data_IF_682186931948
#
_entry.id   IF_682186931948
#
_cell.length_a   1.000
_cell.length_b   1.000
_cell.length_c   1.000
_cell.angle_alpha   90.00
_cell.angle_beta   90.00
_cell.angle_gamma   90.00
#
_symmetry.space_group_name_H-M   'P 1'
#
loop_
_entity.id
_entity.type
_entity.pdbx_description
1 polymer ?
#
# COMPACT_ATOMS: atom_id res chain seq x y z
N UNK A 1 22.28 15.79 -1.77
CA UNK A 1 23.10 14.61 -2.32
C UNK A 1 22.63 13.65 -1.27
N UNK A 2 22.16 12.34 -2.50
CA UNK A 2 21.79 11.06 -1.74
C UNK A 2 22.52 10.42 -1.33
N UNK A 3 22.57 9.90 0.22
CA UNK A 3 23.20 9.66 1.10
C UNK A 3 23.69 8.05 1.08
N UNK A 4 24.58 7.75 0.22
CA UNK A 4 24.75 6.31 -0.03
C UNK A 4 24.35 5.23 1.35
N UNK A 5 25.12 5.54 2.41
CA UNK A 5 24.73 5.29 3.65
C UNK A 5 22.99 4.82 3.79
N UNK A 6 21.72 5.40 3.55
CA UNK A 6 21.12 5.04 3.76
C UNK A 6 20.29 4.17 2.67
N UNK A 7 20.26 4.44 1.37
CA UNK A 7 20.14 3.02 0.38
C UNK A 7 20.70 2.15 0.69
N UNK A 8 22.12 1.71 0.93
CA UNK A 8 22.57 0.42 1.46
C UNK A 8 21.94 0.00 2.54
N UNK A 9 21.22 0.97 3.71
CA UNK A 9 20.69 0.13 4.76
C UNK A 9 19.51 -0.19 4.41
N UNK A 10 18.87 0.40 3.47
CA UNK A 10 17.40 0.08 3.18
C UNK A 10 16.96 -1.28 2.41
N UNK A 11 18.19 -1.15 1.68
CA UNK A 11 18.55 -2.60 0.38
C UNK A 11 18.87 -3.39 1.33
N UNK A 12 19.64 -3.18 2.60
CA UNK A 12 19.82 -4.44 3.45
C UNK A 12 19.13 -5.09 4.04
N UNK A 13 18.11 -4.25 4.42
CA UNK A 13 16.67 -4.62 5.25
C UNK A 13 15.91 -5.32 4.49
N UNK A 14 15.78 -4.82 3.19
CA UNK A 14 14.66 -5.66 2.45
C UNK A 14 15.61 -6.69 1.98
N UNK A 15 16.95 -7.45 1.76
CA UNK A 15 17.57 -8.60 1.76
C UNK A 15 17.40 -9.57 2.67
N UNK A 16 17.14 -9.05 4.08
CA UNK A 16 17.41 -9.84 5.59
C UNK A 16 15.97 -10.03 5.45
N UNK A 17 14.87 -9.15 5.09
CA UNK A 17 13.68 -9.42 5.16
C UNK A 17 13.10 -10.74 4.52
N UNK A 18 13.57 -10.90 2.60
CA UNK A 18 13.40 -11.80 1.98
C UNK A 18 14.14 -12.99 2.88
N UNK A 19 15.52 -13.20 2.91
CA UNK A 19 16.05 -14.29 3.82
C UNK A 19 15.23 -14.52 4.82
N UNK A 20 14.87 -13.83 5.61
CA UNK A 20 13.82 -14.19 6.70
C UNK A 20 12.47 -15.39 6.40
N UNK A 21 11.74 -14.74 5.63
CA UNK A 21 10.67 -15.58 4.81
C UNK A 21 11.12 -16.78 4.38
N UNK A 22 12.53 -16.88 3.76
CA UNK A 22 12.63 -18.05 2.71
C UNK A 22 13.01 -18.84 4.26
N UNK A 23 13.83 -18.51 5.35
CA UNK A 23 13.48 -19.62 6.39
C UNK A 23 12.48 -20.29 6.79
N UNK A 24 11.32 -19.36 6.93
CA UNK A 24 9.88 -20.20 7.37
C UNK A 24 9.23 -20.55 6.12
N UNK A 25 9.38 -20.17 4.75
CA UNK A 25 9.08 -20.96 3.60
C UNK A 25 9.52 -22.75 3.87
N UNK A 26 10.63 -22.54 3.90
CA UNK A 26 11.92 -24.13 4.00
C UNK A 26 11.06 -24.72 5.24
N UNK A 27 11.08 -24.03 6.46
CA UNK A 27 10.63 -25.11 7.36
C UNK A 27 8.81 -25.61 7.37
N UNK A 28 8.61 -24.35 7.03
CA UNK A 28 6.78 -24.88 6.40
C UNK A 28 7.12 -25.95 5.22
N UNK A 29 7.77 -25.57 4.30
CA UNK A 29 7.48 -26.98 3.15
C UNK A 29 8.03 -28.31 3.57
N UNK A 30 8.86 -28.56 4.60
CA UNK A 30 9.78 -29.77 5.70
C UNK A 30 8.55 -30.50 6.34
N UNK A 31 7.88 -29.37 6.84
CA UNK A 31 7.14 -30.17 7.82
C UNK A 31 5.79 -30.77 7.10
N UNK A 32 5.59 -29.63 6.64
CA UNK A 32 4.20 -30.17 5.51
C UNK A 32 4.48 -31.14 4.75
N UNK A 33 6.02 -31.54 3.96
CA UNK A 33 5.88 -32.68 3.39
C UNK A 33 6.23 -34.21 4.42
N UNK A 34 6.64 -33.65 5.81
CA UNK A 34 6.82 -35.02 6.43
C UNK A 34 5.08 -35.13 6.92
N UNK A 35 4.61 -34.35 7.00
CA UNK A 35 3.45 -34.67 7.54
C UNK A 35 2.65 -35.39 6.22
N UNK A 36 2.67 -34.86 5.10
CA UNK A 36 1.97 -35.73 3.77
C UNK A 36 2.13 -36.84 3.57
N UNK A 37 3.79 -37.28 3.75
CA UNK A 37 4.56 -38.66 3.20
C UNK A 37 3.98 -39.54 4.66
N UNK A 38 3.72 -39.49 5.73
CA UNK A 38 3.58 -40.03 6.92
C UNK A 38 1.62 -39.97 7.13
N UNK A 39 0.96 -39.23 6.29
CA UNK A 39 -0.44 -39.49 6.27
C UNK A 39 -0.66 -40.60 4.74
N UNK A 40 0.01 -40.08 3.98
CA UNK A 40 -0.29 -41.23 3.03
C UNK A 40 0.37 -42.60 3.57
N UNK A 41 1.74 -42.97 4.28
CA UNK A 41 1.87 -44.48 4.88
C UNK A 41 0.45 -44.78 5.45
N UNK A 42 -0.16 -44.23 6.19
CA UNK A 42 -1.14 -43.92 7.29
C UNK A 42 -2.55 -44.02 6.68
N UNK A 43 -2.78 -44.00 5.61
CA UNK A 43 -4.04 -44.03 4.92
C UNK A 43 -4.84 -43.11 4.84
N UNK A 44 -4.03 -42.35 6.22
CA UNK A 44 -5.69 -40.91 6.63
C UNK A 44 -5.56 -39.36 5.79
N UNK A 45 -5.26 -38.99 4.88
CA UNK A 45 -4.77 -38.07 4.07
C UNK A 45 -5.28 -36.68 4.62
N UNK A 46 -6.36 -37.18 5.82
CA UNK A 46 -7.59 -35.47 5.42
C UNK A 46 -6.98 -35.09 7.07
N UNK A 47 -6.54 -35.73 7.96
CA UNK A 47 -6.62 -35.01 9.54
C UNK A 47 -5.15 -34.02 9.13
N UNK A 48 -3.70 -34.03 8.50
CA UNK A 48 -3.26 -32.76 8.46
C UNK A 48 -3.05 -31.78 7.96
N UNK A 49 -4.21 -31.81 6.75
CA UNK A 49 -4.88 -30.83 5.66
C UNK A 49 -5.10 -29.07 6.38
N UNK A 50 -5.96 -29.70 7.61
CA UNK A 50 -6.22 -27.67 8.13
C UNK A 50 -5.08 -27.54 9.13
N UNK A 51 -4.71 -28.12 9.62
CA UNK A 51 -3.32 -27.28 10.61
C UNK A 51 -2.29 -26.50 8.71
N UNK A 52 -2.52 -27.64 8.09
CA UNK A 52 -1.35 -27.07 6.86
C UNK A 52 -2.13 -25.63 6.30
N UNK A 53 -3.34 -25.68 6.11
CA UNK A 53 -4.04 -24.31 5.27
C UNK A 53 -4.10 -23.52 6.65
N UNK A 54 -4.24 -23.53 7.53
CA UNK A 54 -4.43 -22.60 8.93
C UNK A 54 -2.59 -21.98 8.98
N UNK A 55 -1.78 -22.52 8.56
CA UNK A 55 -0.55 -21.98 8.72
C UNK A 55 0.10 -21.29 7.50
N UNK A 56 -0.82 -22.37 6.24
CA UNK A 56 -0.31 -21.74 4.98
C UNK A 56 -1.05 -20.33 5.00
N UNK A 57 -2.11 -19.89 5.30
CA UNK A 57 -2.78 -18.32 4.98
C UNK A 57 -1.54 -17.50 6.09
N UNK A 58 -1.16 -17.76 7.44
CA UNK A 58 -0.14 -17.11 7.79
C UNK A 58 0.65 -16.51 6.98
N UNK A 59 1.48 -18.05 6.55
CA UNK A 59 2.64 -17.52 5.60
C UNK A 59 2.29 -16.46 4.21
N UNK A 60 0.97 -17.10 3.81
CA UNK A 60 0.95 -16.09 2.64
C UNK A 60 0.98 -14.63 3.30
N UNK A 61 0.20 -14.18 4.21
CA UNK A 61 0.22 -13.20 4.88
C UNK A 61 2.37 -12.37 4.91
N UNK A 62 2.82 -13.23 5.18
CA UNK A 62 4.09 -13.19 5.71
C UNK A 62 4.73 -12.61 4.18
N UNK A 63 4.30 -13.57 2.88
CA UNK A 63 4.74 -13.27 1.57
C UNK A 63 4.35 -11.70 1.37
N UNK A 64 3.04 -11.70 1.39
CA UNK A 64 2.76 -10.13 1.47
C UNK A 64 2.87 -9.23 1.97
N UNK A 65 3.40 -9.24 2.95
CA UNK A 65 4.27 -8.65 3.82
C UNK A 65 5.95 -8.36 3.57
N UNK A 66 6.29 -8.97 3.07
CA UNK A 66 7.99 -9.00 2.56
C UNK A 66 8.44 -8.73 1.29
N UNK A 67 7.14 -9.18 -0.01
CA UNK A 67 7.24 -9.10 -1.26
C UNK A 67 6.22 -8.19 -2.12
N UNK A 68 5.15 -7.85 -1.45
CA UNK A 68 4.45 -7.06 -1.53
C UNK A 68 3.57 -7.70 -2.77
N UNK A 69 2.22 -7.55 -2.99
CA UNK A 69 1.25 -7.92 -4.02
C UNK A 69 1.82 -7.73 -4.98
N UNK A 70 2.31 -8.87 -5.88
CA UNK A 70 2.52 -8.79 -7.44
C UNK A 70 1.35 -8.04 -8.04
N UNK A 71 1.40 -6.93 -8.22
CA UNK A 71 0.03 -5.23 -8.68
C UNK A 71 0.30 -4.43 -7.94
N UNK A 72 0.52 -4.60 -6.85
CA UNK A 72 0.30 -3.18 -5.84
C UNK A 72 1.58 -2.58 -5.58
N UNK A 73 2.54 -2.33 -6.59
CA UNK A 73 3.70 -1.56 -6.58
C UNK A 73 2.86 0.02 -6.37
N UNK A 74 1.77 -0.06 -6.21
CA UNK A 74 1.29 1.77 -6.22
C UNK A 74 0.02 1.63 -5.08
N UNK A 75 -0.05 0.19 -4.10
CA UNK A 75 -1.46 1.43 -2.74
C UNK A 75 -0.45 0.75 -1.27
N UNK A 76 0.48 0.09 -1.14
CA UNK A 76 1.11 -0.16 0.43
C UNK A 76 2.77 -0.31 -0.25
N UNK A 77 3.37 0.25 -1.09
CA UNK A 77 4.78 0.61 -1.16
C UNK A 77 4.60 1.79 -0.54
N UNK A 78 6.06 1.92 0.11
CA UNK A 78 6.83 3.52 0.65
C UNK A 78 6.25 4.41 -0.66
N UNK A 79 6.99 4.17 -1.95
CA UNK A 79 7.12 4.79 -2.98
C UNK A 79 5.51 5.09 -3.05
N UNK A 80 4.51 4.06 -2.70
CA UNK A 80 3.22 5.09 -3.10
C UNK A 80 2.66 6.27 -1.95
N UNK A 81 3.27 5.52 -0.55
CA UNK A 81 2.97 6.23 0.83
C UNK A 81 3.39 8.02 0.38
N UNK A 82 4.89 8.03 0.19
CA UNK A 82 5.56 9.14 0.02
C UNK A 82 4.65 9.78 -1.40
N UNK A 83 4.15 9.17 -2.79
CA UNK A 83 3.66 9.96 -3.55
C UNK A 83 2.28 10.60 -3.31
N UNK A 84 1.43 9.96 -2.48
CA UNK A 84 -0.16 10.52 -2.18
C UNK A 84 0.14 11.33 -1.43
N UNK A 85 1.61 11.54 0.17
CA UNK A 85 1.75 12.60 1.18
C UNK A 85 1.83 13.55 -0.24
N UNK A 86 2.69 13.91 -1.18
CA UNK A 86 3.02 14.86 -1.90
C UNK A 86 2.03 15.27 -2.36
N UNK A 87 0.93 14.55 -2.91
CA UNK A 87 0.07 15.46 -3.64
C UNK A 87 -0.67 15.93 -2.62
N UNK A 88 -1.10 15.64 -1.55
CA UNK A 88 -2.18 15.94 -0.45
C UNK A 88 -1.17 17.52 0.34
N UNK A 89 0.16 17.19 0.28
CA UNK A 89 0.83 18.83 0.31
C UNK A 89 0.25 19.55 -0.47
N UNK A 90 0.73 19.28 -2.36
CA UNK A 90 0.45 19.87 -3.21
C UNK A 90 -1.10 20.67 -3.18
N UNK A 91 -2.05 19.65 -2.09
CA UNK A 91 -3.52 20.38 -2.56
C UNK A 91 -3.87 21.40 -1.52
N UNK A 92 -3.05 21.43 -0.05
CA UNK A 92 -3.05 22.27 0.76
C UNK A 92 -2.14 23.44 0.61
N UNK A 93 -1.35 23.15 -0.06
CA UNK A 93 -0.24 25.00 -0.67
C UNK A 93 -1.66 25.50 -1.79
N UNK A 94 -2.11 24.79 -2.87
CA UNK A 94 -3.11 25.18 -3.25
C UNK A 94 -4.01 26.02 -2.95
N UNK A 95 -4.70 25.74 -2.04
CA UNK A 95 -5.47 26.10 -1.08
C UNK A 95 -5.28 27.11 -0.55
N UNK A 96 -4.29 27.09 -0.17
CA UNK A 96 -3.57 28.23 0.76
C UNK A 96 -3.71 29.74 -0.45
N UNK A 97 -2.99 29.10 -1.36
CA UNK A 97 -3.04 30.62 -2.05
C UNK A 97 -4.16 30.68 -2.85
N UNK A 98 -5.30 30.27 -2.62
CA UNK A 98 -6.12 30.64 -3.57
C UNK A 98 -7.17 31.36 -2.21
N UNK A 99 -7.21 31.04 -0.86
CA UNK A 99 -7.78 31.79 0.59
C UNK A 99 -7.03 32.90 0.44
N UNK A 100 -5.77 33.07 0.40
CA UNK A 100 -5.07 34.32 0.53
C UNK A 100 -5.61 35.37 -0.71
N UNK A 101 -5.92 34.65 -2.16
CA UNK A 101 -6.63 35.59 -3.28
C UNK A 101 -7.80 36.40 -3.15
N UNK A 102 -8.75 36.09 -1.88
CA UNK A 102 -9.95 35.87 -2.08
C UNK A 102 -10.16 37.44 -0.58
N UNK A 103 -8.71 37.36 -0.15
CA UNK A 103 -8.83 38.55 0.90
C UNK A 103 -8.40 39.75 0.32
N UNK A 104 -7.99 40.07 -1.17
CA UNK A 104 -7.84 41.16 -1.77
C UNK A 104 -9.46 41.83 -2.05
N UNK A 105 -9.77 42.99 -1.94
CA UNK A 105 -11.19 43.46 -2.40
C UNK A 105 -10.85 43.13 -3.76
N UNK A 106 -12.43 42.48 -4.19
CA UNK A 106 -12.61 42.42 -5.20
C UNK A 106 -13.08 43.56 -6.07
N UNK A 107 -12.27 44.27 -6.82
CA UNK A 107 -12.70 45.31 -8.17
C UNK A 107 -13.85 44.68 -8.99
N UNK A 108 -14.98 44.33 -8.66
CA UNK A 108 -16.19 44.23 -9.05
C UNK A 108 -16.84 45.45 -9.93
N UNK A 109 -16.26 45.40 -11.40
CA UNK A 109 -16.76 46.16 -12.75
C UNK A 109 -18.31 46.09 -12.21
N UNK A 110 -19.03 46.91 -11.56
CA UNK A 110 -20.57 47.30 -11.79
C UNK A 110 -21.26 46.51 -12.80
N UNK A 111 -21.79 45.33 -12.59
CA UNK A 111 -23.00 44.86 -13.27
C UNK A 111 -23.89 45.31 -13.40
N UNK A 112 -24.29 46.23 -14.19
CA UNK A 112 -25.70 47.36 -14.41
C UNK A 112 -26.54 46.07 -14.70
N UNK A 113 -27.55 46.02 -14.11
CA UNK A 113 -28.58 45.12 -13.56
C UNK A 113 -29.53 45.45 -14.65
N UNK A 114 -29.54 45.34 -15.62
CA UNK A 114 -29.97 45.65 -16.88
C UNK A 114 -31.76 44.41 -17.14
N UNK A 115 -31.81 43.71 -16.12
CA UNK A 115 -32.81 42.78 -16.17
C UNK A 115 -34.01 43.26 -16.19
N UNK A 116 -34.44 43.18 -17.29
CA UNK A 116 -36.33 43.92 -17.42
C UNK A 116 -37.11 42.75 -16.97
N UNK A 117 -37.60 43.35 -16.07
CA UNK A 117 -38.47 42.02 -15.07
C UNK A 117 -39.91 41.94 -16.14
N UNK A 118 -40.25 42.89 -17.11
CA UNK A 118 -41.16 42.81 -18.36
C UNK A 118 -41.35 41.04 -19.01
N UNK A 119 -40.33 40.59 -18.87
CA UNK A 119 -39.90 39.35 -19.16
C UNK A 119 -40.36 38.10 -18.85
N UNK A 120 -41.14 38.55 -17.63
CA UNK A 120 -41.52 37.65 -16.62
C UNK A 120 -42.34 37.19 -15.78
N UNK A 121 -43.82 37.33 -17.23
CA UNK A 121 -44.71 37.02 -17.71
C UNK A 121 -45.49 36.03 -18.57
#
# INVERSE_FOLDING_TARGET
MINESEIFTEAQKRVRAKAKFYKHLYTYVIINGVFILMSLFRGRPFMTFPIALFWGIGLCFHYLKVFGLPGSSGILSKEWEDREVRREMDRMQGRKTQDSNYDKPLDLPELRKNYDESELV
#
